data_IF_349421362956
#
_entry.id   IF_349421362956
#
_cell.length_a   1.000
_cell.length_b   1.000
_cell.length_c   1.000
_cell.angle_alpha   90.00
_cell.angle_beta   90.00
_cell.angle_gamma   90.00
#
_symmetry.space_group_name_H-M   'P 1'
#
loop_
_entity.id
_entity.type
_entity.pdbx_description
1 polymer ?
#
# COMPACT_ATOMS: atom_id res chain seq x y z
N UNK A 1 -6.96 20.43 -7.43
CA UNK A 1 -6.10 19.61 -6.23
C UNK A 1 -4.40 20.38 -5.99
N UNK A 2 -3.89 20.26 -4.98
CA UNK A 2 -2.53 20.80 -5.32
C UNK A 2 -1.40 19.74 -5.28
N UNK A 3 -1.06 19.43 -6.26
CA UNK A 3 0.05 18.20 -6.82
C UNK A 3 2.01 19.01 -6.28
N UNK A 4 2.05 17.81 -5.71
CA UNK A 4 3.57 18.09 -5.57
C UNK A 4 4.30 18.80 -6.06
N UNK A 5 4.55 18.62 -7.91
CA UNK A 5 5.02 19.41 -8.53
C UNK A 5 4.56 21.31 -8.41
N UNK A 6 3.69 21.62 -8.06
CA UNK A 6 3.09 22.84 -7.85
C UNK A 6 3.15 23.09 -6.78
N UNK A 7 3.46 22.56 -5.19
CA UNK A 7 3.50 22.90 -4.38
C UNK A 7 4.95 23.36 -3.72
N UNK A 8 5.46 24.38 -3.26
CA UNK A 8 6.60 25.25 -2.46
C UNK A 8 6.79 24.23 -1.30
N UNK A 9 7.81 23.60 -0.99
CA UNK A 9 8.37 23.16 0.49
C UNK A 9 9.20 24.18 0.92
N UNK A 10 9.56 25.70 0.63
CA UNK A 10 10.75 26.21 1.20
C UNK A 10 10.32 26.53 2.44
N UNK A 11 11.07 26.72 3.37
CA UNK A 11 10.84 26.17 4.75
C UNK A 11 9.76 25.55 6.19
N UNK A 12 9.46 24.64 5.03
CA UNK A 12 8.08 23.29 5.82
C UNK A 12 8.78 22.73 5.98
N UNK A 13 8.11 21.91 7.11
CA UNK A 13 8.02 20.50 7.54
C UNK A 13 7.42 19.71 7.09
N UNK A 14 7.76 18.98 5.95
CA UNK A 14 6.21 18.06 5.53
C UNK A 14 6.27 16.45 6.18
N UNK A 15 5.46 15.95 6.81
CA UNK A 15 4.97 14.35 7.17
C UNK A 15 4.85 13.63 5.90
N UNK A 16 5.99 12.65 5.31
CA UNK A 16 5.46 11.91 4.40
C UNK A 16 5.37 10.32 4.60
N UNK A 17 4.09 9.74 4.51
CA UNK A 17 4.45 8.40 4.36
C UNK A 17 4.57 7.83 2.84
N UNK A 18 5.41 6.87 3.21
CA UNK A 18 6.40 5.90 2.47
C UNK A 18 5.91 4.56 2.74
N UNK A 19 6.13 3.48 1.58
CA UNK A 19 5.94 2.20 1.60
C UNK A 19 7.69 1.90 2.14
N UNK A 20 8.20 1.78 2.94
CA UNK A 20 9.52 1.20 3.40
C UNK A 20 8.89 -0.15 3.87
N UNK A 21 8.25 -1.20 3.61
CA UNK A 21 8.03 -2.36 3.71
C UNK A 21 8.90 -3.14 3.12
N UNK A 22 10.27 -3.24 2.87
CA UNK A 22 11.36 -4.22 2.27
C UNK A 22 11.39 -5.43 2.79
N UNK A 23 12.01 -6.45 2.22
CA UNK A 23 12.26 -7.59 2.52
C UNK A 23 13.88 -7.76 3.00
N UNK A 24 14.15 -8.54 3.94
CA UNK A 24 15.34 -8.21 4.71
C UNK A 24 15.71 -9.93 4.81
N UNK A 25 17.05 -10.32 4.75
CA UNK A 25 17.41 -11.28 5.42
C UNK A 25 17.81 -11.87 6.97
N UNK A 26 18.57 -12.93 7.05
CA UNK A 26 18.66 -13.27 8.42
C UNK A 26 19.47 -12.26 9.55
N UNK A 27 20.51 -10.71 8.36
CA UNK A 27 21.05 -10.11 9.45
C UNK A 27 20.73 -9.05 8.88
N UNK A 28 19.39 -8.73 8.81
CA UNK A 28 18.92 -7.50 8.72
C UNK A 28 19.09 -6.55 7.33
N UNK A 29 20.18 -6.95 6.39
CA UNK A 29 20.17 -6.96 5.17
C UNK A 29 19.27 -6.74 4.06
N UNK A 30 19.00 -5.55 3.01
CA UNK A 30 17.81 -5.77 2.51
C UNK A 30 17.99 -6.57 1.25
N UNK A 31 16.95 -7.26 0.63
CA UNK A 31 17.42 -8.04 -0.42
C UNK A 31 16.76 -7.80 -1.79
N UNK A 32 16.00 -6.49 -1.51
CA UNK A 32 15.14 -5.42 -2.09
C UNK A 32 14.78 -4.83 -2.15
N UNK A 33 15.65 -3.50 -3.10
CA UNK A 33 14.95 -2.36 -2.12
C UNK A 33 14.13 -1.22 -2.59
N UNK A 34 13.52 -1.85 -4.05
CA UNK A 34 12.71 -1.08 -4.85
C UNK A 34 12.21 -0.12 -4.10
N UNK A 35 11.00 -0.51 -3.42
CA UNK A 35 10.18 0.32 -2.93
C UNK A 35 10.84 1.18 -1.80
N UNK A 36 12.12 1.50 -1.36
CA UNK A 36 12.54 2.67 -1.07
C UNK A 36 12.98 3.59 -1.81
N UNK A 37 13.62 2.66 -3.52
CA UNK A 37 14.02 3.83 -4.39
C UNK A 37 12.63 4.33 -5.06
N UNK A 38 11.26 3.67 -5.02
CA UNK A 38 10.30 4.19 -5.50
C UNK A 38 9.64 5.60 -4.78
N UNK A 39 10.03 5.92 -3.37
CA UNK A 39 9.69 7.28 -2.90
C UNK A 39 10.77 8.00 -3.05
N UNK A 40 11.78 7.61 -3.09
CA UNK A 40 13.28 8.84 -3.32
C UNK A 40 12.84 9.88 -4.05
N UNK A 41 12.37 10.17 -5.56
CA UNK A 41 11.85 11.32 -6.34
C UNK A 41 11.02 11.90 -5.03
N UNK A 42 9.83 11.64 -4.75
CA UNK A 42 8.91 12.65 -3.75
C UNK A 42 10.03 13.12 -2.57
N UNK A 43 10.75 12.50 -2.12
CA UNK A 43 11.71 12.93 -0.84
C UNK A 43 12.47 14.14 -1.35
N UNK A 44 13.18 13.36 -2.26
CA UNK A 44 14.18 14.86 -2.73
C UNK A 44 13.66 15.99 -3.48
N UNK A 45 12.09 16.11 -3.90
CA UNK A 45 11.58 17.34 -4.45
C UNK A 45 11.39 17.92 -2.86
N UNK A 46 11.01 17.50 -2.23
CA UNK A 46 10.65 18.11 -0.58
C UNK A 46 11.83 19.02 -0.17
N UNK A 47 13.02 18.26 -0.41
CA UNK A 47 14.52 18.75 -0.02
C UNK A 47 14.97 19.78 -1.00
N UNK A 48 14.83 19.62 -2.41
CA UNK A 48 15.36 20.71 -3.26
C UNK A 48 14.61 21.86 -3.44
N UNK A 49 13.24 21.69 -3.17
CA UNK A 49 12.49 22.72 -2.43
C UNK A 49 12.70 23.65 -1.28
N UNK A 50 13.53 23.03 -0.63
CA UNK A 50 14.36 24.46 0.61
C UNK A 50 13.38 23.83 1.83
N UNK A 51 12.66 22.91 1.75
CA UNK A 51 12.20 21.97 2.98
C UNK A 51 12.65 20.93 3.71
N UNK A 52 12.04 20.58 4.86
CA UNK A 52 12.38 18.93 5.00
C UNK A 52 11.83 18.01 5.32
N UNK A 53 12.03 17.08 5.75
CA UNK A 53 11.39 16.28 5.59
C UNK A 53 11.02 14.93 6.85
N UNK A 54 10.24 14.57 7.87
CA UNK A 54 9.69 13.48 8.68
C UNK A 54 8.89 12.11 7.71
N UNK A 55 10.04 11.43 7.90
CA UNK A 55 9.19 9.92 6.94
C UNK A 55 8.78 8.92 8.23
N UNK A 56 7.88 8.89 7.76
CA UNK A 56 6.67 7.69 8.34
C UNK A 56 6.62 6.62 7.79
N UNK A 57 7.17 5.22 8.13
CA UNK A 57 7.02 4.02 7.44
C UNK A 57 6.64 2.64 8.49
N UNK A 58 5.89 2.11 7.31
CA UNK A 58 6.11 0.06 8.80
C UNK A 58 7.28 -0.43 7.92
N UNK A 59 7.70 -1.56 9.06
CA UNK A 59 8.06 -2.52 8.18
C UNK A 59 7.25 -3.95 9.30
N UNK A 60 6.75 -5.11 8.13
CA UNK A 60 6.16 -6.30 8.82
C UNK A 60 5.06 -5.99 9.66
N UNK A 61 4.56 -7.20 10.12
CA UNK A 61 3.00 -7.14 11.09
C UNK A 61 4.07 -7.09 12.53
N UNK A 62 4.12 -6.22 13.09
CA UNK A 62 4.96 -6.65 14.34
C UNK A 62 3.65 -6.83 15.69
N UNK A 63 3.83 -7.29 16.70
CA UNK A 63 2.99 -7.28 17.99
C UNK A 63 3.17 -6.69 19.14
N UNK A 64 4.20 -5.61 18.56
CA UNK A 64 4.88 -4.60 19.38
C UNK A 64 6.31 -4.23 19.06
N UNK A 65 6.83 -3.24 19.58
CA UNK A 65 8.41 -3.09 19.49
C UNK A 65 9.57 -3.98 19.82
N UNK A 66 10.10 -4.30 18.67
CA UNK A 66 10.98 -5.35 18.10
C UNK A 66 12.01 -5.08 17.06
N UNK A 67 13.17 -5.75 17.61
CA UNK A 67 14.43 -5.45 16.53
C UNK A 67 14.16 -6.11 14.99
N UNK A 68 13.52 -6.83 15.23
CA UNK A 68 13.35 -7.43 13.98
C UNK A 68 13.09 -6.87 12.85
N UNK A 69 11.79 -5.62 13.16
CA UNK A 69 11.30 -5.10 12.35
C UNK A 69 11.28 -3.27 13.00
N UNK A 70 12.41 -3.01 13.25
CA UNK A 70 13.09 -2.08 12.75
C UNK A 70 13.21 -1.38 12.27
N UNK A 71 12.79 -0.08 11.85
CA UNK A 71 13.57 0.73 10.27
C UNK A 71 14.56 1.51 10.93
N UNK A 72 15.73 1.24 11.56
CA UNK A 72 16.97 1.58 11.56
C UNK A 72 17.50 0.56 10.61
N UNK A 73 17.35 -0.37 10.26
CA UNK A 73 18.06 -1.48 9.43
C UNK A 73 17.94 -1.04 8.45
N UNK A 74 17.34 -0.03 7.68
CA UNK A 74 16.88 0.97 6.53
C UNK A 74 17.85 1.94 6.51
N UNK A 75 17.83 2.78 7.35
CA UNK A 75 17.95 3.69 7.62
C UNK A 75 19.51 3.85 6.23
N UNK A 76 20.50 3.19 6.72
CA UNK A 76 21.94 3.91 5.79
C UNK A 76 21.69 3.81 4.16
N UNK A 77 20.82 3.04 3.69
CA UNK A 77 20.47 2.88 2.75
C UNK A 77 19.51 4.28 2.14
N UNK A 78 18.22 4.51 2.73
CA UNK A 78 17.63 5.56 2.80
C UNK A 78 18.50 6.77 2.31
N UNK A 79 19.56 6.76 3.38
CA UNK A 79 20.26 8.07 3.45
C UNK A 79 21.35 8.01 2.18
N UNK A 80 21.83 6.69 2.01
CA UNK A 80 22.78 6.48 0.20
C UNK A 80 21.56 7.09 -0.88
N UNK A 81 20.93 6.49 -0.68
CA UNK A 81 19.77 6.97 -1.79
C UNK A 81 19.47 8.80 -1.96
N UNK A 82 19.00 9.14 -0.87
CA UNK A 82 18.48 10.52 -0.61
C UNK A 82 19.92 11.18 -1.01
N UNK A 83 20.97 10.89 -0.71
CA UNK A 83 21.90 11.35 -0.62
C UNK A 83 22.58 12.87 0.33
N UNK A 84 21.43 12.37 1.85
CA UNK A 84 21.77 13.74 2.94
C UNK A 84 22.11 12.59 3.99
N UNK A 85 21.86 13.10 4.93
CA UNK A 85 22.56 12.09 6.32
C UNK A 85 21.40 12.26 6.77
N UNK A 86 20.32 11.12 7.51
CA UNK A 86 19.01 11.20 7.82
C UNK A 86 18.70 10.65 9.50
N UNK A 87 18.39 11.80 9.83
CA UNK A 87 18.60 11.20 11.39
C UNK A 87 17.51 9.70 11.45
N UNK A 88 17.76 9.53 12.55
CA UNK A 88 16.75 8.43 13.13
C UNK A 88 16.33 8.65 14.73
N UNK A 89 14.52 8.83 14.45
CA UNK A 89 14.07 8.64 15.81
C UNK A 89 13.71 7.11 16.49
N UNK A 90 14.24 6.78 17.70
CA UNK A 90 14.08 5.46 18.02
C UNK A 90 12.50 5.04 18.32
N UNK A 91 11.48 6.41 17.95
CA UNK A 91 10.09 5.85 18.48
C UNK A 91 9.71 6.91 17.70
N UNK A 92 8.20 6.88 17.41
CA UNK A 92 7.41 8.27 16.58
C UNK A 92 6.77 8.97 16.90
N UNK A 93 6.20 8.99 18.72
CA UNK A 93 5.65 9.55 19.66
C UNK A 93 6.00 10.62 20.67
N UNK A 94 7.56 9.62 21.26
CA UNK A 94 7.80 10.42 22.19
C UNK A 94 8.22 11.92 22.24
N UNK A 95 8.69 12.29 23.73
CA UNK A 95 9.56 13.40 23.54
C UNK A 95 10.39 13.53 22.54
N UNK A 96 11.64 12.40 22.70
CA UNK A 96 12.78 12.50 22.21
C UNK A 96 12.67 12.55 20.49
N UNK A 97 11.47 12.22 20.17
CA UNK A 97 10.69 12.22 18.19
C UNK A 97 10.25 13.91 18.11
N UNK A 98 9.82 14.22 19.06
CA UNK A 98 9.52 15.74 19.23
C UNK A 98 10.57 16.45 18.99
N UNK A 99 11.12 16.37 20.22
CA UNK A 99 12.36 17.44 20.00
C UNK A 99 12.98 17.66 18.74
N UNK A 100 13.53 15.97 18.03
CA UNK A 100 14.04 15.78 16.62
C UNK A 100 13.25 16.89 15.77
N UNK A 101 12.21 16.11 15.61
CA UNK A 101 11.30 16.61 14.84
C UNK A 101 11.17 18.41 14.69
N UNK A 102 10.82 19.10 15.93
CA UNK A 102 11.02 20.43 16.02
C UNK A 102 12.59 21.30 15.80
N UNK A 103 13.40 20.13 15.99
CA UNK A 103 14.87 20.89 15.33
C UNK A 103 15.29 20.88 14.13
N UNK A 104 14.43 20.13 13.42
CA UNK A 104 14.82 19.70 12.16
C UNK A 104 14.56 21.01 11.05
N UNK A 105 15.96 21.34 10.51
CA UNK A 105 16.61 22.35 9.22
C UNK A 105 16.09 22.00 8.26
N UNK A 106 15.50 23.12 7.09
CA UNK A 106 15.59 22.59 5.91
C UNK A 106 16.55 22.13 5.30
N UNK A 107 16.54 21.02 4.66
CA UNK A 107 17.47 20.37 3.75
C UNK A 107 17.81 19.00 4.78
N UNK A 108 16.99 18.89 6.12
CA UNK A 108 17.58 17.67 6.87
C UNK A 108 16.33 16.62 6.53
N UNK A 109 15.95 15.50 7.18
CA UNK A 109 15.67 14.90 6.86
C UNK A 109 15.26 13.61 8.34
N UNK A 110 14.46 13.31 9.32
CA UNK A 110 14.19 12.76 9.69
C UNK A 110 13.54 10.93 9.70
N UNK A 111 14.05 10.16 9.75
CA UNK A 111 12.87 8.58 10.02
C UNK A 111 12.40 8.54 11.44
N UNK A 112 11.44 8.07 11.27
CA UNK A 112 10.59 7.57 12.12
C UNK A 112 10.50 6.09 12.34
N UNK A 113 10.73 5.56 13.70
CA UNK A 113 10.80 4.23 13.90
C UNK A 113 9.41 4.13 13.07
N UNK A 114 9.27 2.32 13.17
CA UNK A 114 7.68 1.72 12.94
C UNK A 114 6.96 2.06 13.25
N UNK A 115 6.20 2.69 12.61
CA UNK A 115 4.80 3.57 12.73
C UNK A 115 3.90 1.94 12.82
N UNK A 116 3.96 1.06 12.82
CA UNK A 116 3.21 -0.59 13.67
C UNK A 116 3.63 -0.97 14.95
N UNK A 117 4.47 -0.06 15.47
CA UNK A 117 5.06 -0.36 17.20
C UNK A 117 3.48 -0.19 18.06
N UNK A 118 3.10 0.79 17.13
CA UNK A 118 1.24 1.21 17.80
C UNK A 118 0.48 0.74 17.19
N UNK A 119 -0.46 0.43 17.66
CA UNK A 119 -1.74 -0.55 17.79
C UNK A 119 -2.58 0.18 16.64
N UNK A 120 -2.22 1.89 17.53
CA UNK A 120 -3.39 2.99 16.68
C UNK A 120 -2.99 3.39 15.43
N UNK A 121 -2.05 3.02 14.91
CA UNK A 121 -1.61 3.45 13.16
C UNK A 121 -2.42 2.12 12.86
N UNK A 122 -2.51 0.70 13.11
CA UNK A 122 -3.51 0.33 12.16
C UNK A 122 -5.34 0.31 13.31
N UNK A 123 -5.33 1.06 13.84
CA UNK A 123 -6.95 1.38 15.04
C UNK A 123 -7.64 0.05 15.52
N UNK A 124 -6.47 -1.51 15.56
CA UNK A 124 -6.55 -2.49 15.73
C UNK A 124 -6.14 -3.27 17.23
N UNK A 125 -7.07 -3.46 18.79
CA UNK A 125 -6.32 -3.70 19.55
C UNK A 125 -5.11 -5.18 19.43
N UNK A 126 -4.24 -5.33 20.53
CA UNK A 126 -3.71 -6.24 20.42
C UNK A 126 -4.06 -7.16 21.46
N UNK A 127 -4.99 -8.01 21.19
CA UNK A 127 -5.88 -8.68 22.06
C UNK A 127 -5.45 -10.34 22.19
N UNK A 128 -4.88 -10.91 23.46
CA UNK A 128 -4.50 -12.30 23.53
C UNK A 128 -5.70 -13.35 23.07
N UNK A 129 -5.27 -14.28 22.17
CA UNK A 129 -6.09 -15.63 21.51
C UNK A 129 -6.73 -16.12 22.77
N UNK A 130 -8.14 -15.84 22.25
CA UNK A 130 -9.54 -16.33 23.64
C UNK A 130 -10.11 -15.32 24.08
N UNK A 131 -9.61 -13.99 23.41
CA UNK A 131 -10.73 -12.93 24.29
C UNK A 131 -11.89 -12.69 23.75
N UNK A 132 -13.08 -12.84 24.41
CA UNK A 132 -14.14 -12.45 24.78
C UNK A 132 -15.14 -11.13 23.40
N UNK A 133 -15.98 -11.78 22.67
CA UNK A 133 -16.33 -9.97 22.00
C UNK A 133 -16.62 -8.64 22.83
N UNK A 134 -16.93 -8.97 24.03
CA UNK A 134 -17.18 -7.40 25.08
C UNK A 134 -15.74 -7.19 24.67
N UNK A 135 -14.88 -7.87 25.80
CA UNK A 135 -13.34 -7.45 25.65
C UNK A 135 -12.93 -6.88 24.19
N UNK A 136 -13.56 -7.74 22.91
CA UNK A 136 -12.79 -7.21 21.74
C UNK A 136 -13.30 -5.79 21.42
N UNK A 137 -14.79 -5.44 22.10
CA UNK A 137 -15.78 -4.59 21.25
C UNK A 137 -14.93 -2.68 22.48
N UNK A 138 -14.67 -3.82 23.77
CA UNK A 138 -14.01 -2.47 24.60
C UNK A 138 -12.73 -1.81 24.56
N UNK A 139 -11.88 -3.05 23.60
CA UNK A 139 -10.65 -2.26 23.15
C UNK A 139 -10.68 -1.75 22.00
N UNK A 140 -11.08 -2.08 20.90
CA UNK A 140 -11.47 -1.61 19.75
C UNK A 140 -12.11 -0.02 20.14
N UNK A 141 -12.63 0.04 21.26
CA UNK A 141 -13.35 1.30 21.29
C UNK A 141 -11.94 2.39 21.63
N UNK A 142 -11.55 1.89 22.72
CA UNK A 142 -10.30 2.20 23.20
C UNK A 142 -9.01 2.48 22.54
N UNK A 143 -8.55 1.88 21.46
CA UNK A 143 -7.84 1.95 20.50
C UNK A 143 -7.88 3.11 19.34
N UNK A 144 -9.32 3.26 19.05
CA UNK A 144 -10.14 4.34 18.16
C UNK A 144 -9.65 5.52 18.98
N UNK A 145 -9.89 5.48 19.95
CA UNK A 145 -9.70 7.15 20.63
C UNK A 145 -8.56 7.32 20.89
N UNK A 146 -7.15 6.60 21.21
CA UNK A 146 -5.94 6.97 20.86
C UNK A 146 -5.58 6.64 20.18
N UNK A 147 -5.97 6.45 18.79
CA UNK A 147 -5.95 6.53 17.44
C UNK A 147 -5.85 7.59 16.77
N UNK A 148 -7.07 8.78 17.70
CA UNK A 148 -7.16 9.90 17.33
C UNK A 148 -5.77 10.87 17.88
N UNK A 149 -5.31 10.39 19.26
CA UNK A 149 -4.37 10.97 19.84
C UNK A 149 -2.91 11.03 19.21
N UNK A 150 -2.76 9.52 19.17
CA UNK A 150 -1.56 9.29 17.99
C UNK A 150 -1.09 10.07 16.55
N UNK A 151 -2.55 10.01 15.94
CA UNK A 151 -2.75 10.61 15.14
C UNK A 151 -2.37 12.29 14.36
N UNK A 152 -2.91 12.99 15.64
CA UNK A 152 -2.95 14.43 16.00
C UNK A 152 -1.56 14.51 16.29
N UNK A 153 -0.45 13.66 17.28
CA UNK A 153 1.13 13.69 17.37
C UNK A 153 1.66 13.66 16.31
N UNK A 154 0.99 12.83 15.69
CA UNK A 154 2.43 12.91 14.15
C UNK A 154 1.90 14.18 13.22
N UNK A 155 0.38 14.10 12.96
CA UNK A 155 0.11 15.03 12.39
C UNK A 155 0.91 16.63 12.63
N UNK A 156 0.89 16.91 14.38
CA UNK A 156 1.59 18.25 14.92
C UNK A 156 2.99 18.57 14.59
N UNK A 157 4.16 16.98 13.85
CA UNK A 157 5.33 17.62 13.64
C UNK A 157 5.38 18.24 12.42
N UNK A 158 4.67 18.75 11.64
CA UNK A 158 4.88 18.86 10.44
C UNK A 158 3.95 20.30 9.96
N UNK A 159 4.00 20.89 8.98
CA UNK A 159 3.03 21.82 8.05
C UNK A 159 2.25 20.86 6.98
N UNK A 160 3.17 20.31 6.43
CA UNK A 160 2.42 19.56 5.59
C UNK A 160 2.30 18.15 5.07
N UNK A 161 1.37 17.59 4.91
CA UNK A 161 0.95 15.92 4.61
C UNK A 161 1.14 15.54 3.26
N UNK A 162 2.37 14.49 3.04
CA UNK A 162 2.82 13.95 1.76
C UNK A 162 2.34 12.28 2.09
N UNK A 163 1.22 11.88 1.03
CA UNK A 163 1.07 10.33 1.24
C UNK A 163 1.51 9.84 -0.05
N UNK A 164 2.99 9.37 -0.06
CA UNK A 164 3.57 8.42 -1.25
C UNK A 164 3.44 7.00 -1.08
N UNK A 165 2.82 5.92 -0.15
CA UNK A 165 2.00 4.67 0.04
C UNK A 165 0.76 3.97 -0.36
N UNK A 166 1.25 4.14 -2.03
CA UNK A 166 -0.19 3.54 -2.00
C UNK A 166 -0.41 1.94 -1.96
N UNK A 167 0.48 1.31 -1.70
CA UNK A 167 0.20 -0.29 -0.93
C UNK A 167 -0.52 0.13 0.42
N UNK A 168 -0.52 0.70 1.21
CA UNK A 168 -1.39 0.76 2.52
C UNK A 168 -2.74 2.13 2.12
N UNK A 169 -3.15 2.58 1.32
CA UNK A 169 -3.60 3.43 1.13
C UNK A 169 -5.29 3.14 1.21
N UNK A 170 -5.31 1.12 0.51
CA UNK A 170 -6.40 0.71 1.01
C UNK A 170 -7.52 0.82 2.41
N UNK A 171 -6.43 1.07 3.29
CA UNK A 171 -6.24 1.19 5.08
C UNK A 171 -6.86 2.63 5.61
N UNK A 172 -8.09 2.62 6.39
CA UNK A 172 -8.05 3.76 7.19
C UNK A 172 -7.28 3.68 8.77
N UNK A 173 -5.82 3.84 7.98
CA UNK A 173 -4.52 3.84 9.19
C UNK A 173 -4.30 5.12 9.52
N UNK A 174 -3.55 5.29 10.56
CA UNK A 174 -3.34 6.24 11.14
C UNK A 174 -2.67 7.43 10.47
N UNK A 175 -1.29 6.87 9.81
CA UNK A 175 -0.84 7.56 9.45
C UNK A 175 -0.69 7.27 7.37
N UNK A 176 -2.25 7.34 6.79
CA UNK A 176 -2.48 7.36 5.26
C UNK A 176 -3.66 7.89 4.98
N UNK A 177 -5.02 7.38 6.10
CA UNK A 177 -5.91 8.51 6.00
C UNK A 177 -6.40 9.34 6.69
N UNK A 178 -6.38 8.90 8.71
CA UNK A 178 -7.00 9.75 9.23
C UNK A 178 -6.10 11.39 9.48
N UNK A 179 -4.32 10.83 9.42
CA UNK A 179 -3.76 11.99 9.29
C UNK A 179 -4.01 13.26 8.66
N UNK A 180 -4.67 12.82 7.09
CA UNK A 180 -5.32 13.51 6.09
C UNK A 180 -5.94 14.90 6.69
N UNK A 181 -6.65 14.62 7.57
CA UNK A 181 -8.02 15.52 8.26
C UNK A 181 -6.99 16.33 8.97
N UNK A 182 -5.86 16.60 9.79
CA UNK A 182 -5.26 17.33 10.25
C UNK A 182 -4.68 18.16 9.78
N UNK A 183 -4.84 18.34 8.38
CA UNK A 183 -4.12 19.42 7.39
C UNK A 183 -5.13 19.81 6.02
N UNK A 184 -4.99 21.72 5.74
CA UNK A 184 -5.86 21.99 5.14
C UNK A 184 -5.90 21.37 3.29
N UNK A 185 -6.98 21.27 2.54
CA UNK A 185 -6.51 20.92 1.84
C UNK A 185 -5.51 21.61 0.84
N UNK A 186 -4.76 22.61 0.94
CA UNK A 186 -3.42 23.39 0.24
C UNK A 186 -2.26 22.76 1.05
N UNK A 187 -2.70 21.88 2.33
CA UNK A 187 -1.17 21.29 2.79
C UNK A 187 -1.15 20.08 2.61
N UNK A 188 -2.11 18.99 2.13
CA UNK A 188 -2.16 17.87 1.69
C UNK A 188 -1.92 17.45 0.28
N UNK A 189 -0.95 16.45 0.12
CA UNK A 189 -1.25 16.20 -1.52
C UNK A 189 -0.52 14.66 -1.75
N UNK A 190 -0.71 13.91 -2.37
CA UNK A 190 -0.01 13.11 -3.26
C UNK A 190 1.10 12.68 -3.04
N UNK A 191 2.24 12.27 -3.30
CA UNK A 191 3.42 11.73 -3.77
C UNK A 191 3.92 11.50 -4.89
N UNK A 192 4.65 11.34 -5.64
CA UNK A 192 5.07 10.78 -7.12
C UNK A 192 4.08 9.66 -7.33
N UNK A 193 4.99 8.85 -6.38
CA UNK A 193 4.37 7.30 -6.48
C UNK A 193 2.53 6.79 -6.18
N UNK A 194 2.35 7.55 -5.39
CA UNK A 194 1.12 8.03 -4.78
C UNK A 194 0.20 8.23 -6.33
N UNK A 195 0.72 9.02 -6.82
CA UNK A 195 0.02 10.32 -7.33
C UNK A 195 0.17 9.39 -9.17
N UNK A 196 1.13 8.63 -9.36
CA UNK A 196 1.49 7.84 -10.40
C UNK A 196 0.07 6.26 -10.19
N UNK A 197 0.14 5.93 -9.56
CA UNK A 197 -0.69 4.47 -9.35
C UNK A 197 -2.21 5.13 -9.49
N UNK A 198 -2.37 6.43 -8.82
CA UNK A 198 -3.74 6.89 -8.73
C UNK A 198 -4.38 7.42 -10.42
N UNK A 199 -3.15 7.84 -11.44
CA UNK A 199 -3.71 7.99 -12.39
C UNK A 199 -3.61 6.89 -13.23
N UNK A 200 -2.95 5.90 -13.22
CA UNK A 200 -2.63 4.33 -14.13
C UNK A 200 -4.39 3.95 -13.84
N UNK A 201 -4.40 3.96 -12.88
CA UNK A 201 -6.07 3.09 -12.18
C UNK A 201 -7.19 4.51 -12.59
N UNK A 202 -7.13 5.76 -12.72
CA UNK A 202 -8.39 6.50 -13.27
C UNK A 202 -8.38 6.21 -15.36
N UNK A 203 -6.82 6.13 -15.32
CA UNK A 203 -6.40 6.11 -16.88
C UNK A 203 -7.72 4.71 -17.16
N UNK A 204 -7.31 3.93 -16.84
CA UNK A 204 -7.97 2.06 -17.06
C UNK A 204 -9.73 2.03 -16.18
N UNK A 205 -10.27 3.27 -15.74
CA UNK A 205 -11.63 3.46 -15.05
C UNK A 205 -12.38 4.25 -16.19
N UNK A 206 -11.65 5.51 -16.79
CA UNK A 206 -12.15 6.74 -17.45
C UNK A 206 -11.56 6.72 -18.98
N UNK A 207 -10.49 6.86 -19.14
CA UNK A 207 -10.14 7.04 -20.64
C UNK A 207 -9.51 6.39 -21.54
N UNK A 208 -9.78 4.77 -21.27
CA UNK A 208 -9.30 3.55 -21.95
C UNK A 208 -9.65 3.43 -23.55
N UNK A 209 -8.07 4.00 -24.42
CA UNK A 209 -8.40 3.69 -25.94
C UNK A 209 -8.37 2.59 -26.34
N UNK A 210 -9.66 1.66 -27.01
CA UNK A 210 -10.21 0.84 -27.73
C UNK A 210 -9.78 0.16 -28.68
N UNK A 211 -9.01 -1.14 -29.15
CA UNK A 211 -9.53 -2.01 -28.07
C UNK A 211 -8.97 -2.27 -26.76
N UNK A 212 -9.59 -2.12 -25.24
CA UNK A 212 -8.90 -2.38 -24.25
C UNK A 212 -9.11 -3.71 -23.91
N UNK A 213 -7.75 -4.11 -23.69
CA UNK A 213 -7.46 -5.64 -23.41
C UNK A 213 -7.22 -5.95 -21.71
N UNK A 214 -7.91 -6.56 -20.45
CA UNK A 214 -7.37 -7.28 -19.64
C UNK A 214 -6.93 -8.27 -19.43
N UNK A 215 -5.65 -8.49 -19.19
CA UNK A 215 -4.90 -9.54 -18.85
C UNK A 215 -5.05 -9.99 -16.97
N UNK A 216 -5.30 -11.13 -16.80
CA UNK A 216 -5.48 -11.75 -15.53
C UNK A 216 -5.08 -12.81 -15.68
N UNK A 217 -4.29 -13.40 -14.32
CA UNK A 217 -3.57 -14.60 -13.64
C UNK A 217 -3.88 -14.77 -12.43
N UNK A 218 -3.18 -16.11 -11.97
CA UNK A 218 -4.05 -16.73 -10.55
C UNK A 218 -3.92 -18.23 -10.77
N UNK A 219 -3.97 -19.00 -9.70
CA UNK A 219 -4.71 -20.16 -8.97
C UNK A 219 -5.87 -20.41 -8.93
N UNK A 220 -6.62 -19.47 -8.72
CA UNK A 220 -8.07 -19.79 -8.15
C UNK A 220 -9.20 -18.18 -8.30
N UNK A 221 -10.44 -18.83 -9.30
CA UNK A 221 -11.15 -17.96 -9.95
C UNK A 221 -11.96 -17.39 -8.05
N UNK A 222 -12.19 -18.09 -7.43
CA UNK A 222 -13.18 -17.46 -6.31
C UNK A 222 -12.65 -15.92 -5.80
N UNK A 223 -10.85 -15.57 -5.92
CA UNK A 223 -10.40 -14.79 -5.29
C UNK A 223 -10.07 -13.46 -6.40
N UNK A 224 -10.95 -13.66 -7.58
CA UNK A 224 -10.88 -12.73 -8.53
C UNK A 224 -12.17 -12.62 -9.21
N UNK A 225 -13.16 -12.88 -8.56
CA UNK A 225 -14.71 -13.11 -9.17
C UNK A 225 -15.28 -11.82 -9.52
N UNK A 226 -15.28 -10.52 -8.25
CA UNK A 226 -15.60 -9.71 -8.42
C UNK A 226 -14.63 -8.73 -9.17
N UNK A 227 -13.49 -8.86 -9.73
CA UNK A 227 -12.73 -8.52 -10.42
C UNK A 227 -13.04 -8.39 -11.74
N UNK A 228 -13.61 -10.13 -12.47
CA UNK A 228 -13.80 -10.50 -13.45
C UNK A 228 -15.26 -9.46 -14.00
N UNK A 229 -16.09 -9.65 -12.79
CA UNK A 229 -17.41 -9.04 -13.19
C UNK A 229 -16.89 -7.79 -13.26
N UNK A 230 -17.00 -6.61 -12.54
CA UNK A 230 -16.22 -5.32 -12.53
C UNK A 230 -15.56 -4.83 -14.22
N UNK A 231 -14.68 -6.07 -14.69
CA UNK A 231 -13.99 -5.66 -15.55
C UNK A 231 -14.82 -5.86 -17.18
N UNK A 232 -15.18 -7.08 -16.95
CA UNK A 232 -16.28 -7.45 -18.25
C UNK A 232 -17.41 -6.29 -18.97
N UNK A 233 -17.52 -4.83 -17.79
CA UNK A 233 -18.73 -3.79 -18.04
C UNK A 233 -17.28 -2.96 -18.38
N UNK A 234 -16.46 -3.18 -18.68
CA UNK A 234 -15.08 -2.01 -19.40
C UNK A 234 -14.58 -2.74 -20.33
N UNK A 235 -13.70 -3.70 -20.62
CA UNK A 235 -12.86 -4.17 -21.33
C UNK A 235 -13.26 -4.54 -22.68
N UNK A 236 -12.82 -4.47 -23.99
CA UNK A 236 -13.02 -4.78 -25.06
C UNK A 236 -12.81 -6.65 -25.33
N UNK A 237 -11.79 -7.33 -24.44
CA UNK A 237 -10.62 -8.27 -24.26
C UNK A 237 -10.49 -8.67 -22.81
N UNK A 238 -11.01 -9.92 -22.70
CA UNK A 238 -10.53 -10.36 -21.38
C UNK A 238 -9.76 -11.68 -21.61
N UNK A 239 -7.92 -11.76 -21.28
CA UNK A 239 -7.35 -13.02 -21.16
C UNK A 239 -7.48 -13.68 -19.55
N UNK A 240 -8.10 -14.67 -19.73
CA UNK A 240 -7.87 -14.90 -18.39
C UNK A 240 -6.54 -16.63 -18.72
N UNK A 241 -5.77 -16.59 -17.49
CA UNK A 241 -4.29 -16.81 -17.21
C UNK A 241 -4.33 -17.81 -16.32
N UNK A 242 -2.99 -18.64 -15.96
CA UNK A 242 -2.58 -19.36 -14.76
C UNK A 242 -3.76 -20.69 -14.60
N UNK A 243 -3.28 -20.95 -13.07
CA UNK A 243 -4.25 -22.36 -12.92
C UNK A 243 -5.60 -22.24 -12.82
N UNK A 244 -6.25 -20.62 -12.78
CA UNK A 244 -7.34 -20.40 -12.42
C UNK A 244 -8.19 -21.18 -13.83
N UNK A 245 -7.70 -20.87 -15.14
CA UNK A 245 -7.89 -21.59 -16.52
C UNK A 245 -8.98 -23.00 -16.66
N UNK A 246 -8.31 -23.87 -15.84
CA UNK A 246 -8.32 -25.41 -15.88
C UNK A 246 -9.45 -25.70 -15.15
N UNK A 247 -10.28 -24.86 -14.31
CA UNK A 247 -11.53 -24.27 -13.81
C UNK A 247 -12.31 -24.23 -14.98
N UNK A 248 -11.96 -22.97 -15.53
CA UNK A 248 -13.24 -22.93 -16.93
C UNK A 248 -12.86 -23.96 -18.17
N UNK A 249 -11.89 -24.74 -18.33
CA UNK A 249 -11.53 -25.22 -19.47
C UNK A 249 -12.48 -26.81 -18.45
N UNK A 250 -11.99 -27.77 -17.74
CA UNK A 250 -13.45 -28.40 -16.81
C UNK A 250 -14.75 -28.28 -17.05
N UNK A 251 -15.19 -26.80 -16.63
CA UNK A 251 -16.47 -26.20 -16.51
C UNK A 251 -17.32 -26.86 -17.92
N UNK A 252 -16.04 -26.03 -18.95
CA UNK A 252 -16.99 -26.67 -20.25
C UNK A 252 -16.91 -28.03 -21.17
N UNK A 253 -16.54 -28.59 -19.55
CA UNK A 253 -16.31 -30.36 -20.28
C UNK A 253 -15.69 -30.88 -20.62
N UNK A 254 -14.05 -30.00 -20.41
CA UNK A 254 -12.38 -30.52 -21.10
C UNK A 254 -12.09 -31.37 -19.52
N UNK A 255 -11.20 -32.07 -19.59
CA UNK A 255 -9.67 -32.85 -18.89
C UNK A 255 -8.82 -32.03 -18.92
N UNK A 256 -8.58 -31.97 -17.76
CA UNK A 256 -7.59 -31.48 -16.63
C UNK A 256 -6.63 -32.02 -16.17
N UNK A 257 -6.46 -33.78 -15.94
CA UNK A 257 -5.64 -34.25 -15.18
C UNK A 257 -5.60 -33.21 -13.76
N UNK A 258 -4.31 -33.73 -13.10
CA UNK A 258 -4.00 -32.80 -11.17
C UNK A 258 -4.15 -31.44 -11.39
N UNK A 259 -4.35 -31.21 -12.77
CA UNK A 259 -4.43 -29.56 -12.33
C UNK A 259 -5.47 -28.81 -11.13
N UNK A 260 -4.94 -27.76 -10.89
CA UNK A 260 -5.56 -26.80 -10.16
C UNK A 260 -7.18 -26.61 -10.23
N UNK A 261 -7.95 -27.21 -9.47
CA UNK A 261 -9.65 -27.01 -9.83
C UNK A 261 -10.42 -26.09 -8.49
N UNK A 262 -11.20 -24.83 -8.87
CA UNK A 262 -12.25 -25.01 -7.59
C UNK A 262 -13.33 -25.98 -8.22
N UNK A 263 -13.54 -27.10 -7.86
CA UNK A 263 -15.09 -28.03 -8.23
C UNK A 263 -15.87 -27.70 -7.78
N UNK A 264 -16.37 -26.39 -6.78
CA UNK A 264 -17.73 -25.66 -6.05
C UNK A 264 -17.83 -24.66 -6.90
N UNK A 265 -16.28 -24.36 -7.98
CA UNK A 265 -17.03 -22.92 -9.00
C UNK A 265 -17.07 -23.25 -10.10
N UNK A 266 -17.33 -24.42 -11.01
CA UNK A 266 -17.82 -24.49 -12.09
C UNK A 266 -18.85 -24.02 -12.93
N UNK A 267 -19.67 -23.80 -11.96
CA UNK A 267 -20.87 -23.34 -12.17
C UNK A 267 -21.17 -21.50 -12.73
N UNK A 268 -20.04 -20.88 -11.60
CA UNK A 268 -19.63 -19.93 -11.97
C UNK A 268 -18.80 -19.23 -13.35
N UNK A 269 -17.90 -20.57 -13.31
CA UNK A 269 -17.04 -20.17 -14.64
C UNK A 269 -17.84 -20.14 -15.76
N UNK A 270 -18.78 -21.17 -15.85
CA UNK A 270 -19.78 -20.75 -17.06
C UNK A 270 -20.83 -19.41 -17.22
N UNK A 271 -21.35 -18.64 -16.09
CA UNK A 271 -21.42 -17.82 -15.76
C UNK A 271 -20.92 -16.98 -16.05
N UNK A 272 -19.62 -16.89 -15.84
CA UNK A 272 -18.91 -15.54 -16.13
C UNK A 272 -18.51 -15.87 -17.70
N UNK A 273 -18.46 -17.19 -18.59
CA UNK A 273 -18.15 -17.25 -19.73
C UNK A 273 -19.38 -16.66 -20.78
N UNK A 274 -20.93 -16.80 -20.01
CA UNK A 274 -21.92 -16.65 -20.36
C UNK A 274 -22.29 -14.85 -20.45
N UNK A 275 -21.85 -14.28 -19.22
CA UNK A 275 -21.67 -12.60 -19.27
C UNK A 275 -21.17 -12.09 -20.11
N UNK A 276 -19.39 -12.97 -20.20
CA UNK A 276 -18.29 -12.23 -21.25
C UNK A 276 -19.71 -12.40 -22.60
N UNK A 277 -20.21 -13.07 -22.94
CA UNK A 277 -20.94 -13.05 -24.43
C UNK A 277 -22.12 -11.86 -24.40
N UNK A 278 -22.90 -12.39 -23.08
CA UNK A 278 -24.16 -11.13 -23.62
C UNK A 278 -23.31 -9.78 -23.34
N UNK A 279 -22.27 -9.28 -22.77
CA UNK A 279 -21.34 -7.75 -22.89
C UNK A 279 -20.86 -7.75 -24.08
N UNK A 280 -20.46 -9.01 -24.97
CA UNK A 280 -19.57 -8.67 -25.85
C UNK A 280 -18.06 -8.99 -26.06
N UNK A 281 -17.80 -9.04 -24.92
CA UNK A 281 -16.66 -9.45 -24.14
C UNK A 281 -15.59 -10.73 -25.16
N UNK A 282 -14.70 -10.11 -25.80
CA UNK A 282 -13.66 -11.59 -26.27
C UNK A 282 -13.18 -12.29 -24.72
N UNK A 283 -13.70 -12.73 -24.60
CA UNK A 283 -13.20 -13.80 -23.69
C UNK A 283 -12.12 -15.18 -24.02
N UNK A 284 -11.01 -14.75 -23.95
CA UNK A 284 -9.49 -15.52 -24.28
C UNK A 284 -9.39 -16.21 -23.14
N UNK A 285 -8.94 -17.78 -23.50
CA UNK A 285 -8.87 -18.59 -22.68
C UNK A 285 -7.51 -19.68 -22.87
N UNK A 286 -6.81 -20.00 -22.36
CA UNK A 286 -5.09 -20.98 -23.18
C UNK A 286 -6.10 -22.08 -24.17
N UNK A 287 -5.55 -22.51 -24.98
CA UNK A 287 -5.79 -23.84 -26.00
C UNK A 287 -4.78 -24.57 -25.39
N UNK A 288 -3.90 -24.43 -24.93
CA UNK A 288 -2.86 -25.32 -24.54
C UNK A 288 -2.08 -25.08 -23.32
N UNK A 289 -1.19 -26.34 -22.75
CA UNK A 289 -0.50 -26.31 -21.64
C UNK A 289 0.75 -26.62 -21.84
N UNK A 290 1.79 -26.26 -20.79
CA UNK A 290 2.77 -26.93 -20.93
C UNK A 290 2.80 -27.70 -19.49
N UNK A 291 2.63 -28.89 -19.84
CA UNK A 291 2.33 -30.00 -18.45
C UNK A 291 4.11 -30.30 -17.78
N UNK A 292 3.91 -30.75 -16.65
CA UNK A 292 4.83 -31.41 -15.46
C UNK A 292 3.90 -32.66 -14.97
N UNK A 293 5.07 -33.64 -14.71
CA UNK A 293 5.17 -34.76 -13.52
C UNK A 293 4.53 -34.80 -12.36
#
# INVERSE_FOLDING_TARGET
MQTIDTFNFAGKKAFIRVDFNVPLDENFKITDDTRIRAAIPTLKKILKDGGSVIIGSHLGRPKGPTEKYSLKHILPRVSELLGVDVHFANDCIGEETEAKAAALRPGEALLLENLRFYAEEEGKPRLPEGATEEETAAAKKAVKESQKEFTKKLASYADVYVNDAFGTAHRAHASTALIADYFDAGNKMFGYLMQNEVNAVEKVMSDTERPFTAIMGGSKVSTKIELIKNLLDKVDNLILAGGMTYTFAKAGGGKIGDSIVENDKLDLANEIVDLAKEKGVNLVLATDAKLAD
#
